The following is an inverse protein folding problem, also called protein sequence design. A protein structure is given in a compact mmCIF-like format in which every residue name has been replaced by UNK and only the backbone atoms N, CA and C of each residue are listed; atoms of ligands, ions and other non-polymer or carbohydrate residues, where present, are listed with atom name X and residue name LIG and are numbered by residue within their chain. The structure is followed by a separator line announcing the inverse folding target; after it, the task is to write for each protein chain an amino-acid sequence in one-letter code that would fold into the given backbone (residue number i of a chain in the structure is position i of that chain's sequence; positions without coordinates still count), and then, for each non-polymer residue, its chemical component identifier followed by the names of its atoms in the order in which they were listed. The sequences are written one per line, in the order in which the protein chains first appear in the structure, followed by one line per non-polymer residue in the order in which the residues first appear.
data_IF_946100716173
#
_entry.id   IF_946100716173
#
_cell.length_a   1.000
_cell.length_b   1.000
_cell.length_c   1.000
_cell.angle_alpha   90.00
_cell.angle_beta   90.00
_cell.angle_gamma   90.00
#
_symmetry.space_group_name_H-M   'P 1'
#
loop_
_entity.id
_entity.type
_entity.pdbx_description
1 polymer ?
#
# COMPACT_ATOMS: atom_id res chain seq x y z
N UNK A 1 -39.31 -5.47 -20.23
CA UNK A 1 -38.07 -5.69 -19.26
C UNK A 1 -38.21 -4.59 -18.30
N UNK A 2 -38.93 -4.94 -16.96
CA UNK A 2 -39.42 -3.84 -15.94
C UNK A 2 -37.84 -3.29 -15.70
N UNK A 3 -37.49 -1.87 -16.37
CA UNK A 3 -36.43 -1.08 -15.81
C UNK A 3 -36.10 -1.13 -14.05
N UNK A 4 -35.08 -1.60 -13.94
CA UNK A 4 -34.51 -1.53 -12.37
C UNK A 4 -33.97 -0.20 -12.42
N UNK A 5 -35.25 0.63 -11.54
CA UNK A 5 -34.21 2.22 -10.89
C UNK A 5 -33.39 2.29 -10.35
N UNK A 6 -32.18 2.40 -10.54
CA UNK A 6 -31.25 2.22 -9.65
C UNK A 6 -31.76 3.44 -8.75
N UNK A 7 -31.90 3.01 -7.11
CA UNK A 7 -32.04 3.46 -6.03
C UNK A 7 -30.76 4.14 -5.82
N UNK A 8 -30.76 5.63 -5.85
CA UNK A 8 -29.74 6.37 -5.38
C UNK A 8 -29.35 6.26 -4.27
N UNK A 9 -27.84 6.08 -3.77
CA UNK A 9 -27.93 5.51 -2.58
C UNK A 9 -27.68 7.44 -1.85
N UNK A 10 -28.25 7.46 -0.65
CA UNK A 10 -28.56 8.80 -0.32
C UNK A 10 -27.01 9.72 -0.02
N UNK A 11 -26.46 10.93 -0.36
CA UNK A 11 -25.74 11.17 -0.09
C UNK A 11 -24.70 10.98 1.89
N UNK A 12 -23.04 11.16 1.27
CA UNK A 12 -22.70 11.01 2.89
C UNK A 12 -23.17 12.22 3.67
N UNK A 13 -23.07 11.52 5.04
CA UNK A 13 -22.67 13.17 5.74
C UNK A 13 -21.29 13.61 5.92
N UNK A 14 -21.62 14.84 6.69
CA UNK A 14 -20.11 15.38 6.72
C UNK A 14 -19.24 14.01 7.43
N UNK A 15 -19.43 13.95 8.85
CA UNK A 15 -18.87 12.86 9.47
C UNK A 15 -18.40 11.29 8.85
N UNK A 16 -19.64 10.90 7.89
CA UNK A 16 -18.73 9.67 6.89
C UNK A 16 -18.29 10.39 6.10
N UNK A 17 -17.93 11.56 5.41
CA UNK A 17 -17.23 11.99 4.63
C UNK A 17 -15.63 12.08 4.85
N UNK A 18 -16.08 12.29 6.26
CA UNK A 18 -14.77 12.40 7.47
C UNK A 18 -13.80 11.03 7.86
N UNK A 19 -14.38 10.58 8.27
CA UNK A 19 -13.62 8.73 8.54
C UNK A 19 -13.66 8.24 7.44
N UNK A 20 -14.27 8.59 5.96
CA UNK A 20 -13.79 8.18 4.87
C UNK A 20 -12.48 8.78 4.07
N UNK A 21 -11.90 9.76 4.67
CA UNK A 21 -10.73 10.30 4.63
C UNK A 21 -9.70 9.72 5.42
N UNK A 22 -9.84 9.23 6.54
CA UNK A 22 -8.80 8.39 7.80
C UNK A 22 -8.57 7.18 6.97
N UNK A 23 -6.92 6.93 7.22
CA UNK A 23 -6.41 5.58 6.94
C UNK A 23 -5.48 5.41 8.23
N UNK A 24 -6.05 4.55 8.75
CA UNK A 24 -5.44 3.91 10.18
C UNK A 24 -4.78 3.16 10.12
N UNK A 25 -3.33 3.05 11.27
CA UNK A 25 -2.48 1.84 11.52
C UNK A 25 -2.85 1.18 13.02
N UNK A 26 -3.18 -0.35 12.83
CA UNK A 26 -3.29 -0.47 13.80
C UNK A 26 -1.95 -1.89 14.20
N UNK A 27 -1.10 -1.67 13.87
CA UNK A 27 0.63 -2.41 13.70
C UNK A 27 0.37 -3.15 15.28
N UNK A 28 0.47 -2.66 15.98
CA UNK A 28 0.13 -3.23 18.18
C UNK A 28 -1.27 -3.30 18.46
N UNK A 29 -1.34 -3.86 19.31
CA UNK A 29 -2.75 -3.60 20.40
C UNK A 29 -2.67 -4.56 21.05
N UNK A 30 -2.55 -3.67 22.22
CA UNK A 30 -2.82 -4.53 23.73
C UNK A 30 -3.74 -4.27 24.54
N UNK A 31 -4.72 -4.82 24.96
CA UNK A 31 -5.93 -4.85 25.67
C UNK A 31 -5.34 -3.69 27.28
N UNK A 32 -4.83 -4.27 27.66
CA UNK A 32 -4.17 -3.18 28.92
C UNK A 32 -3.14 -2.58 28.46
N UNK A 33 -3.18 -1.22 28.63
CA UNK A 33 -1.53 -0.34 29.01
C UNK A 33 -2.00 0.79 27.82
N UNK A 34 -0.94 1.75 28.78
CA UNK A 34 -0.84 2.54 27.64
C UNK A 34 0.08 2.95 26.49
N UNK A 35 -0.63 2.52 25.26
CA UNK A 35 0.20 2.52 23.87
C UNK A 35 1.18 3.03 23.63
N UNK A 36 2.36 3.36 24.37
CA UNK A 36 3.66 3.85 23.97
C UNK A 36 4.38 3.01 24.23
N UNK A 37 4.07 1.77 24.62
CA UNK A 37 5.14 0.34 24.95
C UNK A 37 4.45 -0.88 24.45
N UNK A 38 3.08 -0.37 23.89
CA UNK A 38 2.64 -1.29 23.04
C UNK A 38 3.04 -2.41 21.98
N UNK A 39 3.82 -3.74 21.87
CA UNK A 39 4.39 -4.14 21.15
C UNK A 39 4.07 -5.72 20.50
N UNK A 40 2.92 -5.88 20.78
CA UNK A 40 2.04 -7.09 20.67
C UNK A 40 1.44 -6.87 19.30
N UNK A 41 1.90 -7.54 17.85
CA UNK A 41 1.24 -7.37 16.77
C UNK A 41 -0.14 -7.73 16.47
N UNK A 42 -0.87 -6.66 16.50
CA UNK A 42 -2.35 -7.09 16.01
C UNK A 42 -2.53 -8.13 14.76
N UNK A 43 -2.52 -9.23 14.84
CA UNK A 43 -3.42 -10.76 14.27
C UNK A 43 -4.79 -10.92 13.84
N UNK A 44 -5.33 -10.34 14.93
CA UNK A 44 -6.69 -10.47 15.10
C UNK A 44 -7.06 -8.67 15.40
N UNK A 45 -8.40 -9.00 14.31
CA UNK A 45 -9.13 -7.53 14.89
C UNK A 45 -9.85 -7.22 16.31
N UNK A 46 -9.78 -6.59 17.37
CA UNK A 46 -10.15 -6.60 18.62
C UNK A 46 -11.44 -5.58 18.49
N UNK A 47 -12.58 -6.38 19.11
CA UNK A 47 -14.41 -5.50 19.12
C UNK A 47 -13.78 -4.05 19.63
N UNK A 48 -12.93 -3.64 20.25
CA UNK A 48 -12.87 -2.26 20.01
C UNK A 48 -12.84 -1.78 18.79
N UNK A 49 -11.38 -2.01 18.63
CA UNK A 49 -10.90 -1.48 17.21
C UNK A 49 -12.21 -1.47 15.64
N UNK A 50 -12.54 -2.71 16.13
CA UNK A 50 -13.62 -2.76 15.32
C UNK A 50 -15.08 -2.09 15.33
N UNK A 51 -14.85 -1.35 16.48
CA UNK A 51 -16.04 -0.36 16.63
C UNK A 51 -15.29 1.04 16.47
N UNK A 52 -14.09 1.41 16.25
CA UNK A 52 -13.44 2.36 15.81
C UNK A 52 -13.91 2.34 14.37
N UNK A 53 -13.80 1.58 13.67
CA UNK A 53 -13.97 0.88 12.36
C UNK A 53 -15.50 1.63 12.06
N UNK A 54 -16.32 0.65 12.21
CA UNK A 54 -17.84 1.15 12.30
C UNK A 54 -18.61 2.65 13.04
N UNK A 55 -17.89 2.80 14.12
CA UNK A 55 -18.89 4.16 14.52
C UNK A 55 -18.41 5.40 14.00
N UNK A 56 -17.08 5.42 13.56
CA UNK A 56 -16.16 6.50 12.99
C UNK A 56 -16.16 6.25 11.12
N UNK A 57 -16.72 5.46 10.53
CA UNK A 57 -17.02 5.37 9.12
C UNK A 57 -15.35 5.46 8.30
N UNK A 58 -14.63 4.30 9.29
CA UNK A 58 -12.86 4.27 9.00
C UNK A 58 -13.06 4.13 7.33
N UNK A 59 -12.38 4.81 6.33
CA UNK A 59 -11.91 4.57 5.13
C UNK A 59 -11.08 3.56 5.04
N UNK A 60 -10.31 3.36 5.51
CA UNK A 60 -9.20 2.29 5.20
C UNK A 60 -7.88 1.55 6.62
N UNK A 61 -7.63 0.97 6.39
CA UNK A 61 -6.28 0.38 6.97
C UNK A 61 -5.32 -0.09 6.59
N UNK A 62 -4.34 0.33 7.13
CA UNK A 62 -2.65 0.02 6.38
C UNK A 62 -2.31 -1.25 7.05
N UNK A 63 -1.45 -2.37 6.72
CA UNK A 63 -1.25 -3.15 7.25
C UNK A 63 0.56 -3.27 7.05
N UNK A 64 0.89 -3.90 8.23
CA UNK A 64 2.12 -4.45 8.13
C UNK A 64 3.28 -5.65 8.13
N UNK A 65 3.97 -5.83 8.46
CA UNK A 65 4.81 -7.26 8.78
C UNK A 65 4.11 -7.58 9.57
N UNK A 66 3.86 -7.14 10.73
CA UNK A 66 3.34 -7.53 11.85
C UNK A 66 1.98 -7.81 12.27
N UNK A 67 1.27 -7.42 10.94
CA UNK A 67 0.12 -8.02 11.04
C UNK A 67 -0.13 -9.34 10.09
N UNK A 68 1.10 -9.68 9.09
CA UNK A 68 1.01 -10.60 7.91
C UNK A 68 1.63 -11.74 8.25
N UNK A 69 1.72 -12.21 9.15
CA UNK A 69 2.35 -13.39 9.86
C UNK A 69 2.38 -14.72 9.32
N UNK A 70 1.22 -15.02 8.49
CA UNK A 70 0.78 -16.10 7.80
C UNK A 70 -0.63 -15.80 6.91
N UNK A 71 -1.40 -16.50 5.98
CA UNK A 71 -1.71 -16.68 4.35
C UNK A 71 -3.28 -16.76 5.58
N UNK A 72 -3.36 -17.62 6.31
CA UNK A 72 -4.58 -18.06 6.98
C UNK A 72 -4.81 -16.61 7.59
N UNK A 73 -4.37 -16.49 8.14
CA UNK A 73 -4.28 -14.90 9.47
C UNK A 73 -4.46 -14.13 9.03
N UNK A 74 -3.85 -13.34 7.70
CA UNK A 74 -4.09 -12.10 6.78
C UNK A 74 -5.32 -12.24 6.20
N UNK A 75 -5.97 -13.23 5.83
CA UNK A 75 -7.10 -13.69 4.80
C UNK A 75 -7.94 -13.29 6.40
N UNK A 76 -7.92 -13.99 7.07
CA UNK A 76 -8.99 -13.68 8.40
C UNK A 76 -9.00 -12.43 8.87
N UNK A 77 -7.84 -11.59 8.89
CA UNK A 77 -7.76 -10.18 9.70
C UNK A 77 -8.34 -9.53 8.47
N UNK A 78 -8.15 -9.58 7.39
CA UNK A 78 -8.65 -8.60 6.12
C UNK A 78 -10.34 -8.55 5.82
N UNK A 79 -11.18 -10.30 6.28
CA UNK A 79 -12.21 -10.59 6.54
C UNK A 79 -12.66 -9.66 7.73
N UNK A 80 -12.05 -9.83 8.59
CA UNK A 80 -12.70 -9.04 9.90
C UNK A 80 -12.74 -7.44 9.52
N UNK A 81 -11.74 -6.90 8.88
CA UNK A 81 -11.75 -5.49 8.96
C UNK A 81 -12.99 -5.45 8.03
N UNK A 82 -13.48 -5.75 6.59
CA UNK A 82 -14.65 -5.66 6.24
C UNK A 82 -15.83 -6.07 6.47
N UNK A 83 -16.02 -6.75 7.72
CA UNK A 83 -17.07 -7.38 8.27
C UNK A 83 -17.49 -6.04 9.20
N UNK A 84 -16.18 -5.57 9.85
CA UNK A 84 -16.22 -4.32 10.75
C UNK A 84 -16.90 -2.89 9.73
N UNK A 85 -16.44 -2.72 8.86
CA UNK A 85 -17.07 -1.28 7.59
C UNK A 85 -18.27 -1.63 7.55
N UNK A 86 -18.73 -3.22 7.25
CA UNK A 86 -20.26 -3.41 6.85
C UNK A 86 -21.05 -3.07 7.78
N UNK A 87 -21.09 -3.05 9.04
CA UNK A 87 -21.21 -2.20 9.83
C UNK A 87 -21.41 -0.68 10.28
N UNK A 88 -20.88 0.23 9.30
CA UNK A 88 -20.97 1.32 9.55
C UNK A 88 -22.49 2.12 8.51
N UNK A 89 -22.78 2.91 9.17
CA UNK A 89 -23.85 3.80 8.71
C UNK A 89 -23.74 4.16 7.08
N UNK A 90 -22.52 4.29 6.54
CA UNK A 90 -22.28 4.22 5.16
C UNK A 90 -22.12 3.25 4.30
N UNK A 91 -21.72 1.66 5.16
CA UNK A 91 -21.11 0.73 4.52
C UNK A 91 -20.82 0.23 3.62
N UNK A 92 -19.96 1.87 3.50
CA UNK A 92 -18.71 1.33 2.17
C UNK A 92 -17.53 0.48 2.69
N UNK A 93 -17.13 -0.57 1.79
CA UNK A 93 -15.80 -1.21 1.53
C UNK A 93 -14.97 -0.39 2.53
N UNK A 94 -13.90 -0.97 3.32
CA UNK A 94 -12.63 -0.85 3.50
C UNK A 94 -11.64 -0.46 2.61
N UNK A 95 -10.77 0.50 1.93
CA UNK A 95 -9.59 0.19 1.51
C UNK A 95 -8.02 -0.57 2.66
N UNK A 96 -8.52 -1.67 2.33
CA UNK A 96 -6.97 -2.68 3.14
C UNK A 96 -5.51 -2.51 2.24
N UNK A 97 -4.41 -1.04 2.70
CA UNK A 97 -3.28 -1.13 2.12
C UNK A 97 -2.18 -1.82 2.67
N UNK A 98 -0.93 -2.30 1.80
CA UNK A 98 0.12 -2.44 2.18
C UNK A 98 0.99 -1.60 1.57
N UNK A 99 2.65 -1.81 1.98
CA UNK A 99 3.79 -1.21 1.26
C UNK A 99 4.36 -2.59 0.47
N UNK A 100 3.82 -2.95 -0.39
CA UNK A 100 4.62 -4.72 -1.22
C UNK A 100 5.16 -4.15 -2.28
N UNK A 101 6.69 -3.69 -2.49
CA UNK A 101 7.22 -2.84 -3.29
C UNK A 101 8.00 -4.07 -4.35
N UNK A 102 7.88 -5.26 -3.29
CA UNK A 102 9.40 -6.17 -3.47
C UNK A 102 10.77 -5.84 -3.42
N UNK A 103 11.53 -6.70 -3.50
CA UNK A 103 12.97 -6.58 -2.81
C UNK A 103 12.82 -6.18 -1.50
N UNK A 104 13.52 -5.10 -1.01
CA UNK A 104 13.95 -4.23 -0.09
C UNK A 104 12.53 -4.16 0.70
N UNK A 105 11.42 -3.64 0.61
CA UNK A 105 10.06 -3.27 0.73
C UNK A 105 9.37 -4.21 0.62
N UNK A 106 8.99 -5.72 1.41
CA UNK A 106 8.15 -6.70 1.26
C UNK A 106 7.80 -6.85 2.42
N UNK A 107 6.35 -6.72 2.91
CA UNK A 107 5.48 -7.05 4.19
C UNK A 107 4.87 -8.41 4.36
N UNK A 108 4.87 -8.71 3.14
CA UNK A 108 4.03 -10.65 3.41
C UNK A 108 5.38 -11.48 3.93
N UNK A 109 5.02 -12.57 4.34
CA UNK A 109 5.82 -13.55 4.64
C UNK A 109 6.64 -13.97 4.07
N UNK A 110 7.90 -14.25 3.83
CA UNK A 110 8.92 -14.20 2.54
C UNK A 110 9.03 -15.82 1.94
N UNK A 111 8.26 -16.71 2.88
CA UNK A 111 8.40 -18.52 3.31
C UNK A 111 7.13 -18.55 2.09
N UNK A 112 6.15 -17.46 2.09
CA UNK A 112 4.58 -17.98 1.69
C UNK A 112 4.58 -16.99 0.42
N UNK A 113 5.22 -15.75 0.42
CA UNK A 113 5.33 -15.13 -1.16
C UNK A 113 6.09 -14.81 -1.69
N UNK A 114 6.17 -14.66 -2.89
CA UNK A 114 6.98 -14.28 -4.22
C UNK A 114 8.41 -13.37 -4.18
N UNK A 115 9.29 -13.77 -3.40
CA UNK A 115 10.30 -13.64 -3.76
C UNK A 115 11.01 -12.42 -5.08
N UNK A 116 11.03 -11.11 -4.74
CA UNK A 116 11.58 -10.53 -6.02
C UNK A 116 12.96 -9.88 -5.34
N UNK A 117 13.30 -9.65 -6.64
CA UNK A 117 14.77 -8.77 -6.61
C UNK A 117 14.82 -6.84 -5.91
N UNK A 118 13.90 -6.42 -6.44
CA UNK A 118 13.17 -5.06 -6.30
C UNK A 118 13.40 -4.71 -7.79
N UNK A 119 13.04 -3.20 -7.76
CA UNK A 119 12.69 -2.01 -9.06
C UNK A 119 14.26 -1.74 -9.67
N UNK A 120 15.62 -2.11 -9.01
CA UNK A 120 16.77 -1.36 -9.60
C UNK A 120 17.34 -2.64 -10.11
N UNK A 121 16.94 -4.29 -9.97
CA UNK A 121 17.30 -5.19 -10.77
C UNK A 121 16.41 -5.42 -12.01
N UNK A 122 15.38 -5.23 -11.96
CA UNK A 122 14.03 -4.85 -13.05
C UNK A 122 14.31 -4.03 -13.92
N UNK A 123 15.38 -2.65 -13.65
CA UNK A 123 15.84 -1.38 -14.14
C UNK A 123 16.74 -1.99 -15.05
N UNK A 124 17.78 -2.80 -14.49
CA UNK A 124 19.05 -3.13 -15.21
C UNK A 124 18.25 -3.94 -16.30
N UNK A 125 17.52 -4.82 -16.45
CA UNK A 125 17.04 -5.39 -17.61
C UNK A 125 16.68 -5.02 -18.75
N UNK A 126 16.30 -3.38 -18.32
CA UNK A 126 15.24 -2.81 -19.26
C UNK A 126 15.76 -2.94 -20.78
N UNK A 127 17.11 -2.75 -21.13
CA UNK A 127 17.90 -2.95 -22.41
C UNK A 127 17.15 -4.52 -23.25
N UNK A 128 16.85 -5.40 -22.29
CA UNK A 128 16.85 -7.10 -23.04
C UNK A 128 15.59 -7.33 -23.16
N UNK A 129 14.53 -6.36 -21.95
CA UNK A 129 13.17 -7.15 -21.61
C UNK A 129 12.22 -5.73 -21.36
N UNK A 130 12.63 -4.97 -21.90
CA UNK A 130 12.02 -3.56 -22.04
C UNK A 130 11.32 -3.36 -20.33
N UNK A 131 9.71 -3.17 -20.25
CA UNK A 131 8.72 -3.49 -19.16
C UNK A 131 8.74 -4.41 -18.61
N UNK A 132 8.90 -5.77 -19.46
CA UNK A 132 8.09 -7.01 -19.68
C UNK A 132 7.86 -7.14 -17.84
N UNK A 133 9.69 -7.49 -17.18
CA UNK A 133 9.43 -7.72 -15.96
C UNK A 133 8.99 -6.76 -15.10
N UNK A 134 8.25 -5.25 -15.02
CA UNK A 134 7.88 -4.45 -14.69
C UNK A 134 6.52 -5.25 -14.46
N UNK A 135 5.81 -5.24 -15.45
CA UNK A 135 4.78 -5.92 -15.30
C UNK A 135 3.93 -7.01 -14.99
N UNK A 136 5.42 -8.21 -15.07
CA UNK A 136 5.24 -9.54 -14.72
C UNK A 136 4.90 -9.16 -12.81
N UNK A 137 6.01 -8.84 -12.36
CA UNK A 137 6.35 -8.30 -11.28
C UNK A 137 5.03 -7.75 -10.23
N UNK A 138 4.64 -6.82 -10.56
CA UNK A 138 2.90 -6.28 -10.52
C UNK A 138 1.91 -7.26 -10.49
N UNK A 139 1.92 -7.91 -11.44
CA UNK A 139 0.90 -9.12 -11.91
C UNK A 139 0.41 -10.18 -10.48
N UNK A 140 2.00 -10.34 -10.65
CA UNK A 140 2.40 -11.55 -8.90
C UNK A 140 1.65 -10.62 -7.82
N UNK A 141 2.54 -9.68 -7.66
CA UNK A 141 1.81 -9.15 -6.47
C UNK A 141 0.78 -8.67 -6.05
N UNK A 142 0.10 -8.50 -7.21
CA UNK A 142 -1.26 -8.24 -7.24
C UNK A 142 -2.21 -9.20 -7.00
N UNK A 143 -1.77 -10.29 -7.32
CA UNK A 143 -2.44 -11.31 -7.30
C UNK A 143 -2.39 -12.42 -5.66
N UNK A 144 -1.27 -12.09 -5.54
CA UNK A 144 -1.03 -12.45 -4.26
C UNK A 144 -1.69 -11.22 -3.01
N UNK A 145 -1.72 -9.85 -3.04
CA UNK A 145 -2.35 -9.35 -2.36
C UNK A 145 -3.87 -9.16 -2.45
N UNK A 146 -4.40 -9.48 -3.35
CA UNK A 146 -5.66 -10.23 -4.11
C UNK A 146 -6.44 -11.13 -3.11
N UNK A 147 -5.49 -11.51 -3.16
CA UNK A 147 -5.79 -12.79 -2.53
C UNK A 147 -6.07 -13.15 -1.23
N UNK A 148 -5.30 -11.93 -0.67
CA UNK A 148 -5.30 -11.48 0.88
C UNK A 148 -6.49 -10.86 1.57
N UNK A 149 -6.80 -10.32 0.43
CA UNK A 149 -8.03 -9.76 0.78
C UNK A 149 -7.67 -8.00 0.93
N UNK A 150 -6.48 -7.95 0.16
CA UNK A 150 -6.18 -5.71 0.56
C UNK A 150 -5.76 -5.91 -1.30
N UNK A 151 -6.52 -4.27 -1.15
CA UNK A 151 -6.99 -3.81 -2.35
C UNK A 151 -6.76 -2.62 -2.83
N UNK A 152 -5.16 -2.15 -2.11
CA UNK A 152 -4.22 -1.08 -2.18
C UNK A 152 -2.79 -1.59 -1.70
N UNK A 153 -1.96 -1.21 -3.19
CA UNK A 153 -0.66 -1.11 -2.79
C UNK A 153 0.11 0.24 -2.77
N UNK A 154 0.61 0.75 -1.70
CA UNK A 154 1.87 2.19 -1.56
C UNK A 154 3.01 1.56 -2.83
N UNK A 155 2.61 1.53 -3.78
CA UNK A 155 3.73 0.93 -5.16
C UNK A 155 3.22 1.55 -6.37
N UNK A 156 3.87 2.05 -7.16
CA UNK A 156 5.38 1.69 -7.30
C UNK A 156 6.66 3.17 -6.29
N UNK A 157 7.75 2.58 -6.32
CA UNK A 157 8.14 3.55 -6.36
C UNK A 157 9.19 4.11 -7.59
N UNK A 158 8.84 5.61 -7.50
CA UNK A 158 8.99 6.16 -9.10
C UNK A 158 10.33 7.04 -8.81
N UNK A 159 10.35 7.34 -7.62
CA UNK A 159 12.10 7.85 -7.32
C UNK A 159 13.07 7.96 -8.79
N UNK A 160 13.47 8.58 -8.92
CA UNK A 160 14.73 8.88 -9.91
C UNK A 160 15.44 8.95 -8.87
N UNK A 161 16.43 7.57 -9.06
CA UNK A 161 18.21 7.44 -8.14
C UNK A 161 19.06 8.70 -8.53
N UNK A 162 18.77 9.86 -7.99
CA UNK A 162 20.17 10.24 -8.84
C UNK A 162 20.69 11.06 -7.50
N UNK A 163 20.71 10.84 -6.58
CA UNK A 163 22.15 10.61 -5.26
C UNK A 163 22.13 9.05 -5.16
N UNK A 164 23.54 8.77 -5.27
CA UNK A 164 24.46 7.34 -4.76
C UNK A 164 24.54 7.28 -3.40
N UNK A 165 24.68 8.34 -2.90
CA UNK A 165 24.32 8.61 -1.61
C UNK A 165 22.53 8.88 -0.80
N UNK A 166 21.67 8.61 -1.17
CA UNK A 166 20.49 8.37 -1.01
C UNK A 166 20.37 7.10 0.31
N UNK A 167 19.86 6.99 1.37
CA UNK A 167 19.69 6.19 2.29
C UNK A 167 18.67 5.28 2.68
N UNK A 168 17.74 6.13 1.68
CA UNK A 168 16.28 5.43 1.87
C UNK A 168 15.54 4.94 0.35
N UNK A 169 16.34 5.50 -0.70
CA UNK A 169 15.47 5.09 -1.98
C UNK A 169 16.44 3.93 -2.91
N UNK A 170 17.59 4.52 -2.91
CA UNK A 170 18.63 3.14 -3.22
C UNK A 170 17.94 2.77 -4.35
N UNK A 171 18.29 1.13 -3.74
CA UNK A 171 17.59 0.09 -5.02
C UNK A 171 16.08 -0.10 -4.86
N UNK A 172 15.63 0.76 -4.30
CA UNK A 172 13.87 0.41 -4.66
C UNK A 172 13.65 0.99 -5.63
N UNK A 173 14.63 2.29 -6.04
CA UNK A 173 14.23 2.64 -7.81
C UNK A 173 14.66 1.85 -9.00
N UNK A 174 13.97 2.10 -9.73
CA UNK A 174 14.00 1.53 -11.28
C UNK A 174 15.32 1.82 -12.01
N UNK A 175 16.43 3.24 -11.18
CA UNK A 175 17.78 3.29 -11.82
C UNK A 175 17.63 4.82 -12.04
N UNK A 176 18.35 5.82 -12.31
CA UNK A 176 18.87 6.87 -12.61
C UNK A 176 18.41 7.42 -13.87
N UNK A 177 17.79 7.11 -14.94
CA UNK A 177 16.95 7.53 -16.04
C UNK A 177 15.50 8.07 -15.95
N UNK A 178 15.04 9.19 -16.03
CA UNK A 178 13.79 9.11 -15.29
C UNK A 178 12.95 8.63 -16.50
N UNK A 179 13.12 8.79 -17.96
CA UNK A 179 12.37 8.35 -18.93
C UNK A 179 11.86 6.75 -18.27
N UNK A 180 13.04 6.18 -18.64
CA UNK A 180 12.88 4.35 -18.00
C UNK A 180 12.08 3.99 -16.77
N UNK A 181 12.00 4.79 -15.58
CA UNK A 181 11.74 4.80 -14.49
C UNK A 181 10.47 5.34 -14.65
N UNK A 182 9.69 6.13 -15.50
CA UNK A 182 8.57 6.27 -16.22
C UNK A 182 7.99 5.18 -16.88
N UNK A 183 8.94 4.73 -17.56
CA UNK A 183 7.90 3.67 -18.70
C UNK A 183 7.96 2.70 -17.43
N UNK A 184 8.77 2.17 -16.56
CA UNK A 184 8.70 1.06 -16.00
C UNK A 184 7.62 1.04 -14.50
N UNK A 185 7.07 2.14 -14.34
CA UNK A 185 6.65 2.86 -13.26
C UNK A 185 5.40 2.51 -13.89
N UNK A 186 4.85 3.23 -15.19
CA UNK A 186 3.84 3.18 -15.67
C UNK A 186 3.30 1.60 -15.63
N UNK A 187 3.68 1.21 -16.65
CA UNK A 187 3.88 -0.80 -16.45
C UNK A 187 3.67 -1.68 -15.47
N UNK A 188 4.63 -1.30 -14.09
CA UNK A 188 3.71 -1.64 -12.79
C UNK A 188 2.61 -1.06 -12.46
N UNK A 189 1.74 -0.12 -12.70
CA UNK A 189 0.73 0.53 -11.99
C UNK A 189 -0.67 -0.75 -12.98
N UNK A 190 0.26 -0.23 -14.44
CA UNK A 190 -0.98 -1.26 -15.35
C UNK A 190 -0.90 -3.00 -15.10
N UNK A 191 -0.23 -3.62 -14.54
CA UNK A 191 0.34 -4.95 -13.93
C UNK A 191 -0.75 -4.58 -12.52
N UNK A 192 -0.81 -3.90 -11.56
CA UNK A 192 -1.76 -3.78 -10.27
C UNK A 192 -2.80 -3.56 -10.86
N UNK A 193 -3.12 -2.73 -11.96
CA UNK A 193 -4.44 -1.97 -11.80
C UNK A 193 -5.30 -3.57 -12.24
N UNK A 194 -4.99 -3.95 -13.91
CA UNK A 194 -5.74 -5.64 -14.23
C UNK A 194 -5.78 -6.23 -13.65
N UNK A 195 -5.45 -6.46 -11.88
CA UNK A 195 -5.53 -7.11 -11.27
C UNK A 195 -6.20 -6.65 -9.91
N UNK A 196 -7.24 -5.55 -10.12
CA UNK A 196 -7.52 -4.87 -9.35
C UNK A 196 -7.46 -4.46 -7.95
N UNK A 197 -6.14 -3.72 -7.80
CA UNK A 197 -4.97 -3.22 -6.86
C UNK A 197 -5.05 -1.97 -7.34
N UNK A 198 -4.87 -0.79 -6.45
CA UNK A 198 -5.19 0.28 -6.39
C UNK A 198 -3.86 1.15 -6.14
N UNK A 199 -3.54 1.60 -6.84
CA UNK A 199 -1.62 1.71 -6.85
C UNK A 199 -1.66 3.16 -6.12
N UNK A 200 -0.22 3.75 -5.51
CA UNK A 200 -0.22 5.04 -5.02
C UNK A 200 1.51 5.46 -5.77
N UNK A 201 1.95 6.03 -6.25
CA UNK A 201 3.17 6.34 -6.98
C UNK A 201 3.44 7.32 -5.93
N UNK A 202 4.97 6.94 -5.84
CA UNK A 202 5.51 7.24 -4.41
C UNK A 202 7.10 7.45 -4.62
N UNK A 203 7.60 8.77 -4.27
CA UNK A 203 7.14 9.67 -2.95
C UNK A 203 7.51 10.97 -3.96
N UNK A 204 6.25 11.16 -4.36
CA UNK A 204 5.96 12.61 -4.58
C UNK A 204 6.40 13.51 -3.56
N UNK A 205 6.74 14.42 -4.02
CA UNK A 205 7.33 15.03 -5.52
C UNK A 205 8.51 14.79 -6.20
N UNK A 206 9.30 13.53 -5.15
CA UNK A 206 10.82 12.81 -5.60
C UNK A 206 11.45 12.45 -4.92
N UNK A 207 11.77 11.59 -3.98
CA UNK A 207 12.67 11.11 -2.63
C UNK A 207 14.23 11.18 -3.36
N UNK A 208 14.45 10.93 -4.65
CA UNK A 208 15.26 10.15 -5.13
C UNK A 208 16.65 11.11 -5.00
N UNK A 209 16.48 12.08 -5.01
CA UNK A 209 18.03 13.16 -4.87
C UNK A 209 17.91 13.64 -3.44
N UNK A 210 17.69 12.98 -2.99
CA UNK A 210 17.23 13.56 -1.10
C UNK A 210 18.90 13.25 -0.70
N UNK A 211 19.09 13.44 0.92
CA UNK A 211 20.35 12.82 1.66
C UNK A 211 20.12 12.99 3.03
N UNK A 212 18.79 13.17 3.02
CA UNK A 212 18.07 12.62 4.54
C UNK A 212 16.96 11.40 4.58
N UNK A 213 16.89 10.72 5.21
CA UNK A 213 15.81 9.64 5.28
C UNK A 213 14.63 10.94 6.01
N UNK A 214 13.70 10.78 5.20
CA UNK A 214 12.38 11.57 5.59
C UNK A 214 11.57 10.88 6.96
N UNK A 215 11.87 9.33 7.32
CA UNK A 215 11.48 8.81 8.54
C UNK A 215 12.62 9.41 10.03
N UNK A 216 13.87 10.35 9.74
CA UNK A 216 15.03 11.04 10.91
C UNK A 216 15.16 11.96 10.52
N UNK A 217 14.59 13.00 9.59
CA UNK A 217 14.68 14.67 9.36
C UNK A 217 13.85 14.78 8.09
N UNK A 218 13.89 16.26 8.30
CA UNK A 218 13.03 16.60 7.00
C UNK A 218 14.00 16.64 5.50
N UNK A 219 13.70 16.05 4.79
CA UNK A 219 14.62 16.00 3.16
C UNK A 219 14.23 17.46 2.48
N UNK A 220 14.92 18.06 1.93
CA UNK A 220 15.21 18.66 1.12
C UNK A 220 15.61 18.53 -0.20
N UNK A 221 14.31 18.93 -1.39
CA UNK A 221 14.53 19.22 -2.92
C UNK A 221 15.24 20.06 -3.72
N UNK A 222 16.42 20.49 -3.77
CA UNK A 222 16.78 21.68 -4.12
C UNK A 222 17.00 22.48 -5.35
N UNK A 223 15.84 21.40 -6.30
CA UNK A 223 15.72 21.96 -7.77
C UNK A 223 14.65 23.34 -8.02
N UNK A 224 15.34 24.08 -8.72
CA UNK A 224 14.28 25.00 -9.58
C UNK A 224 13.23 24.34 -10.22
N UNK A 225 12.18 25.24 -10.74
CA UNK A 225 10.72 24.80 -11.31
C UNK A 225 10.91 24.68 -12.76
N UNK A 226 12.16 24.79 -13.02
CA UNK A 226 12.69 25.40 -14.26
C UNK A 226 12.64 23.84 -15.04
#
# INVERSE_FOLDING_TARGET
MPSIKAVAKPALSLEEKLGQKLMLDFRYFCEQGTGKHCRTPMTKLPESLARVISDYNIGGVILFSENTQSIEQTITLSHQLQVAASKSSSKLPLFISIDQEGGRVARLPRDVATSFTGNMSIGATYKQHGVDFATKSATVIANELTALGINVNYAPTIDVNMNPDNPVINVRSFGENPQRVSELGAAQVAGFESNGIITSLKHFPGHGDTHVDSHTGLPNVAHSKS
#
